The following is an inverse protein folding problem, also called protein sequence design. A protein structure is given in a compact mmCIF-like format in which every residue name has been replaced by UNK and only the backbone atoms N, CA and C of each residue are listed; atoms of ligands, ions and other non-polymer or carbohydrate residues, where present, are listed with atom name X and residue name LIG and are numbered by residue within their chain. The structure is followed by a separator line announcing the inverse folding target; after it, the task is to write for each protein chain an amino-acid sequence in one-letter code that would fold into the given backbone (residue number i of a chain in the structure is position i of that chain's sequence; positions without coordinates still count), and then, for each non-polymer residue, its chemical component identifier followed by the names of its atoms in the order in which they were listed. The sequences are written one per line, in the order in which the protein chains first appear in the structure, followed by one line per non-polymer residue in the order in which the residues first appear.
data_IF_609222001574
#
_entry.id   IF_609222001574
#
_cell.length_a   1.000
_cell.length_b   1.000
_cell.length_c   1.000
_cell.angle_alpha   90.00
_cell.angle_beta   90.00
_cell.angle_gamma   90.00
#
_symmetry.space_group_name_H-M   'P 1'
#
loop_
_entity.id
_entity.type
_entity.pdbx_description
1 polymer ?
#
# COMPACT_ATOMS: atom_id res chain seq x y z
N UNK A 1 63.92 24.76 7.18
CA UNK A 1 62.32 24.82 6.52
C UNK A 1 62.08 24.02 5.01
N UNK A 2 61.38 23.26 5.54
CA UNK A 2 61.28 21.60 5.15
C UNK A 2 59.76 22.03 4.57
N UNK A 3 59.08 22.45 2.84
CA UNK A 3 58.04 21.89 2.76
C UNK A 3 57.84 21.03 2.22
N UNK A 4 56.84 20.01 2.93
CA UNK A 4 56.30 18.97 2.65
C UNK A 4 55.23 18.88 1.24
N UNK A 5 55.97 17.91 0.56
CA UNK A 5 55.07 18.36 -0.87
C UNK A 5 53.37 17.19 -0.65
N UNK A 6 52.66 17.53 -0.26
CA UNK A 6 51.42 17.05 -0.01
C UNK A 6 50.85 16.28 -1.81
N UNK A 7 50.86 15.16 -1.75
CA UNK A 7 50.57 14.78 -2.99
C UNK A 7 49.51 14.67 -3.16
N UNK A 8 49.16 15.41 -4.35
CA UNK A 8 47.49 16.15 -5.47
C UNK A 8 46.91 14.51 -5.74
N UNK A 9 47.74 13.89 -5.87
CA UNK A 9 46.80 12.38 -6.05
C UNK A 9 46.18 12.30 -5.06
N UNK A 10 46.58 12.06 -3.76
CA UNK A 10 45.38 11.67 -2.47
C UNK A 10 44.24 12.33 -2.39
N UNK A 11 44.39 13.78 -2.55
CA UNK A 11 43.80 14.27 -2.68
C UNK A 11 41.99 14.39 -3.81
N UNK A 12 43.16 14.22 -4.71
CA UNK A 12 41.50 13.99 -5.92
C UNK A 12 40.78 12.68 -5.08
N UNK A 13 41.73 11.69 -4.63
CA UNK A 13 40.83 10.06 -4.14
C UNK A 13 39.84 10.54 -3.20
N UNK A 14 40.27 11.59 -2.18
CA UNK A 14 39.35 11.21 -1.36
C UNK A 14 38.14 12.41 -2.08
N UNK A 15 38.21 12.95 -2.73
CA UNK A 15 37.12 14.02 -2.94
C UNK A 15 36.01 13.18 -4.02
N UNK A 16 36.62 12.26 -4.32
CA UNK A 16 35.88 11.50 -5.35
C UNK A 16 34.81 10.54 -4.53
N UNK A 17 35.68 9.69 -3.59
CA UNK A 17 34.78 8.84 -2.68
C UNK A 17 33.69 9.75 -1.65
N UNK A 18 33.76 10.54 -1.11
CA UNK A 18 32.91 11.78 -0.64
C UNK A 18 32.17 12.03 -1.48
N UNK A 19 31.74 12.20 -2.26
CA UNK A 19 30.50 12.45 -3.83
C UNK A 19 29.89 11.44 -4.07
N UNK A 20 30.62 9.97 -3.84
CA UNK A 20 30.00 8.98 -4.16
C UNK A 20 28.86 8.70 -2.96
N UNK A 21 28.87 9.45 -1.97
CA UNK A 21 28.36 8.89 -0.45
C UNK A 21 26.77 9.85 -0.40
N UNK A 22 26.85 11.30 -1.37
CA UNK A 22 25.74 11.72 -1.54
C UNK A 22 23.91 11.61 -2.52
N UNK A 23 24.50 10.11 -3.15
CA UNK A 23 23.71 9.82 -3.84
C UNK A 23 22.68 8.83 -3.85
N UNK A 24 22.10 8.62 -2.55
CA UNK A 24 21.48 7.55 -2.16
C UNK A 24 20.30 8.07 -0.94
N UNK A 25 19.73 9.25 -1.22
CA UNK A 25 18.00 9.68 -0.77
C UNK A 25 17.33 10.44 -0.93
N UNK A 26 16.91 9.45 -2.26
CA UNK A 26 15.25 10.12 -2.64
C UNK A 26 14.66 9.53 -1.82
N UNK A 27 14.27 10.02 -0.97
CA UNK A 27 13.45 10.03 0.39
C UNK A 27 12.33 10.63 -0.43
N UNK A 28 11.12 10.11 -1.65
CA UNK A 28 10.09 10.81 -2.10
C UNK A 28 9.21 11.29 -0.90
N UNK A 29 9.41 12.63 -0.58
CA UNK A 29 8.59 13.05 -0.10
C UNK A 29 6.76 13.37 -0.19
N UNK A 30 5.83 12.57 0.39
CA UNK A 30 4.87 12.53 -0.24
C UNK A 30 4.21 14.03 0.10
N UNK A 31 4.07 14.77 -1.18
CA UNK A 31 3.33 15.94 -1.24
C UNK A 31 2.02 16.01 -0.26
N UNK A 32 1.40 16.56 0.62
CA UNK A 32 0.70 17.07 1.49
C UNK A 32 -0.76 16.94 0.47
N UNK A 33 -1.19 17.20 -0.78
CA UNK A 33 -1.91 17.40 -1.47
C UNK A 33 -2.52 16.28 -2.17
N UNK A 34 -1.69 15.21 -1.81
CA UNK A 34 -2.92 13.39 -2.53
C UNK A 34 -3.72 13.19 -1.22
N UNK A 35 -3.23 13.49 -0.43
CA UNK A 35 -4.35 13.09 1.04
C UNK A 35 -5.67 13.84 0.66
N UNK A 36 -5.63 15.18 0.51
CA UNK A 36 -7.10 15.95 0.22
C UNK A 36 -7.79 15.70 -0.97
N UNK A 37 -7.18 15.05 -2.07
CA UNK A 37 -7.71 14.74 -3.18
C UNK A 37 -8.83 13.40 -2.81
N UNK A 38 -8.04 12.30 -1.82
CA UNK A 38 -8.78 10.97 -1.78
C UNK A 38 -9.78 11.39 -0.64
N UNK A 39 -9.90 12.71 0.08
CA UNK A 39 -11.30 12.61 1.17
C UNK A 39 -12.40 13.26 -0.19
N UNK A 40 -11.68 14.14 -0.84
CA UNK A 40 -12.91 15.16 -1.71
C UNK A 40 -12.89 14.59 -3.11
N UNK A 41 -12.62 13.92 -3.49
CA UNK A 41 -12.82 13.57 -4.77
C UNK A 41 -13.12 11.89 -5.13
N UNK A 42 -14.21 11.81 -5.50
CA UNK A 42 -14.93 10.12 -6.19
C UNK A 42 -13.82 9.54 -7.01
N UNK A 43 -13.34 8.61 -6.43
CA UNK A 43 -12.69 7.75 -7.22
C UNK A 43 -12.82 5.75 -7.61
N UNK A 44 -12.54 5.44 -8.50
CA UNK A 44 -12.32 3.32 -8.49
C UNK A 44 -10.77 3.26 -8.55
N UNK A 45 -10.80 2.32 -7.79
CA UNK A 45 -9.33 1.66 -7.83
C UNK A 45 -9.80 -0.02 -8.35
N UNK A 46 -8.73 -0.42 -9.43
CA UNK A 46 -9.43 -2.11 -9.64
C UNK A 46 -7.89 -2.77 -9.35
N UNK A 47 -8.20 -3.98 -8.63
CA UNK A 47 -7.00 -4.59 -8.58
C UNK A 47 -6.71 -6.06 -8.29
N UNK A 48 -5.79 -6.86 -8.14
CA UNK A 48 -5.85 -8.05 -7.70
C UNK A 48 -5.52 -8.45 -6.34
N UNK A 49 -6.07 -8.95 -5.80
CA UNK A 49 -5.60 -9.70 -4.34
C UNK A 49 -5.30 -11.31 -3.50
N UNK A 50 -4.71 -11.40 -2.89
CA UNK A 50 -4.11 -12.94 -2.45
C UNK A 50 -3.79 -12.34 -0.93
N UNK A 51 -4.63 -13.61 0.03
CA UNK A 51 -4.83 -13.80 1.44
C UNK A 51 -4.21 -14.55 1.22
N UNK A 52 -3.21 -15.02 2.43
CA UNK A 52 -2.84 -16.36 3.36
C UNK A 52 -2.58 -16.02 4.79
N UNK A 53 -3.67 -16.95 5.33
CA UNK A 53 -3.53 -16.52 6.74
C UNK A 53 -3.70 -18.21 7.04
N UNK A 54 -2.85 -18.88 7.58
CA UNK A 54 -3.12 -20.26 8.27
C UNK A 54 -2.52 -20.52 7.00
N UNK A 55 -3.57 -21.93 7.11
CA UNK A 55 -3.97 -22.80 5.73
C UNK A 55 -5.15 -22.18 4.41
N UNK A 56 -5.45 -21.20 4.97
CA UNK A 56 -6.51 -20.21 3.98
C UNK A 56 -5.33 -19.68 2.90
N UNK A 57 -5.63 -19.57 1.63
CA UNK A 57 -5.82 -19.07 0.77
C UNK A 57 -6.19 -18.57 -0.45
N UNK A 58 -6.45 -17.70 -0.19
CA UNK A 58 -7.73 -16.93 -1.62
C UNK A 58 -6.96 -15.91 -2.13
N UNK A 59 -7.21 -16.14 -3.63
CA UNK A 59 -6.96 -15.00 -4.71
C UNK A 59 -8.46 -14.38 -5.51
N UNK A 60 -8.20 -13.32 -5.99
CA UNK A 60 -8.95 -12.43 -6.88
C UNK A 60 -8.93 -11.37 -7.18
N UNK A 61 -10.08 -10.62 -8.09
CA UNK A 61 -9.72 -9.19 -8.08
C UNK A 61 -10.31 -8.42 -7.41
N UNK A 62 -10.42 -7.22 -7.25
CA UNK A 62 -11.24 -6.02 -6.60
C UNK A 62 -11.64 -5.02 -7.44
N UNK A 63 -12.78 -4.31 -7.09
CA UNK A 63 -13.30 -3.00 -7.52
C UNK A 63 -13.51 -2.29 -6.50
N UNK A 64 -12.89 -0.96 -5.85
CA UNK A 64 -13.18 -0.43 -4.55
C UNK A 64 -14.19 1.04 -5.58
N UNK A 65 -15.11 1.07 -5.55
CA UNK A 65 -15.83 2.59 -5.90
C UNK A 65 -15.71 3.17 -4.59
N UNK A 66 -15.45 4.48 -4.58
CA UNK A 66 -15.86 5.84 -3.49
C UNK A 66 -16.70 6.78 -4.35
N UNK A 67 -17.69 6.99 -3.37
CA UNK A 67 -18.65 8.14 -4.00
C UNK A 67 -19.20 8.75 -2.83
N UNK A 68 -18.79 9.87 -2.74
CA UNK A 68 -19.09 10.86 -1.41
C UNK A 68 -18.28 10.15 -0.89
N UNK A 69 -19.40 9.51 0.67
CA UNK A 69 -18.65 9.29 1.81
C UNK A 69 -19.26 7.99 2.11
N UNK A 70 -19.02 6.91 0.53
CA UNK A 70 -19.70 5.65 0.39
C UNK A 70 -18.93 5.08 -0.14
N UNK A 71 -18.24 3.97 0.22
CA UNK A 71 -17.31 3.16 -0.25
C UNK A 71 -17.64 1.63 -1.02
N UNK A 72 -18.07 1.40 -1.91
CA UNK A 72 -18.67 -0.12 -2.89
C UNK A 72 -17.21 -0.72 -3.09
N UNK A 73 -16.99 -1.76 -2.03
CA UNK A 73 -16.50 -2.91 -2.37
C UNK A 73 -16.66 -4.15 -3.37
N UNK A 74 -16.54 -4.43 -4.25
CA UNK A 74 -16.74 -5.76 -5.36
C UNK A 74 -15.46 -6.49 -5.22
N UNK A 75 -15.73 -7.99 -4.85
CA UNK A 75 -15.08 -8.64 -4.65
C UNK A 75 -15.35 -10.11 -5.68
N UNK A 76 -14.25 -10.89 -6.48
CA UNK A 76 -14.57 -11.80 -7.34
C UNK A 76 -13.26 -12.85 -7.49
N UNK A 77 -13.53 -14.38 -8.22
CA UNK A 77 -12.76 -14.80 -9.05
C UNK A 77 -11.85 -14.61 -10.20
N UNK A 78 -12.91 -14.04 -11.11
CA UNK A 78 -12.97 -12.96 -12.27
C UNK A 78 -13.26 -11.94 -12.29
N UNK A 79 -13.12 -11.07 -13.22
CA UNK A 79 -13.93 -9.50 -13.57
C UNK A 79 -15.15 -10.22 -14.09
N UNK A 80 -15.96 -10.98 -14.73
CA UNK A 80 -17.00 -11.07 -15.16
C UNK A 80 -18.01 -11.43 -14.38
N UNK A 81 -17.66 -12.31 -12.99
CA UNK A 81 -18.88 -12.89 -12.01
C UNK A 81 -18.19 -12.13 -10.40
N UNK A 82 -18.68 -11.12 -10.38
CA UNK A 82 -18.82 -10.50 -8.94
C UNK A 82 -19.19 -11.43 -7.63
N UNK A 83 -18.72 -11.89 -6.75
CA UNK A 83 -18.94 -13.01 -5.99
C UNK A 83 -20.01 -12.36 -4.75
N UNK A 84 -19.03 -11.21 -4.18
CA UNK A 84 -19.19 -10.46 -3.24
C UNK A 84 -19.70 -8.93 -3.71
N UNK A 85 -20.38 -8.13 -2.91
CA UNK A 85 -20.72 -6.84 -2.94
C UNK A 85 -20.66 -6.30 -1.63
N UNK A 86 -19.99 -5.72 -1.06
CA UNK A 86 -19.82 -4.68 0.06
C UNK A 86 -20.00 -3.05 0.53
N UNK A 87 -20.53 -2.71 0.91
CA UNK A 87 -20.73 -1.27 0.99
C UNK A 87 -20.24 -1.01 2.64
N UNK A 88 -19.63 0.26 2.78
CA UNK A 88 -19.14 0.93 3.83
C UNK A 88 -19.10 2.21 3.54
N UNK A 89 -19.12 3.02 4.55
CA UNK A 89 -18.68 4.74 5.14
C UNK A 89 -17.67 4.46 5.10
N UNK A 90 -17.49 5.73 4.43
CA UNK A 90 -15.38 5.95 3.97
C UNK A 90 -14.43 6.06 5.80
N UNK A 91 -15.37 6.43 6.73
CA UNK A 91 -14.59 6.76 8.17
C UNK A 91 -14.99 5.84 8.32
N UNK A 92 -15.84 4.38 8.14
CA UNK A 92 -16.41 3.15 9.41
C UNK A 92 -15.12 2.44 9.12
N UNK A 93 -15.31 1.04 9.96
CA UNK A 93 -14.13 0.48 10.27
C UNK A 93 -14.46 -0.72 8.87
N UNK A 94 -13.30 -1.17 8.88
CA UNK A 94 -13.38 -2.10 7.62
C UNK A 94 -13.08 -3.53 8.85
N UNK A 95 -14.34 -4.65 8.02
CA UNK A 95 -14.19 -6.15 8.76
C UNK A 95 -13.58 -7.12 7.81
N UNK A 96 -12.23 -6.96 7.86
CA UNK A 96 -10.96 -7.55 7.12
C UNK A 96 -11.91 -9.08 7.09
N UNK A 97 -12.27 -9.89 7.72
CA UNK A 97 -13.36 -11.10 7.92
C UNK A 97 -14.19 -11.11 6.80
N UNK A 98 -14.75 -9.71 6.13
CA UNK A 98 -15.95 -9.99 5.58
C UNK A 98 -15.56 -9.91 4.12
N UNK A 99 -14.18 -9.48 4.00
CA UNK A 99 -12.89 -9.53 2.32
C UNK A 99 -13.36 -11.93 2.40
N UNK A 100 -12.81 -12.31 3.58
CA UNK A 100 -12.41 -13.85 3.43
C UNK A 100 -13.66 -14.64 3.46
N UNK A 101 -14.55 -15.23 2.44
CA UNK A 101 -15.55 -16.23 2.91
C UNK A 101 -15.38 -17.27 3.42
N UNK A 102 -15.22 -16.74 4.79
CA UNK A 102 -14.81 -18.53 5.97
C UNK A 102 -16.41 -18.60 6.80
N UNK A 103 -16.93 -19.69 6.92
CA UNK A 103 -18.24 -19.90 8.02
C UNK A 103 -17.93 -19.74 9.18
N UNK A 104 -15.90 -19.88 9.82
CA UNK A 104 -15.91 -20.08 10.98
C UNK A 104 -15.62 -18.26 11.83
N UNK A 105 -16.36 -18.50 12.39
CA UNK A 105 -16.87 -17.24 12.90
C UNK A 105 -15.73 -17.01 14.11
N UNK A 106 -14.72 -18.16 14.71
CA UNK A 106 -13.46 -17.71 15.26
C UNK A 106 -12.87 -16.93 15.06
N UNK A 107 -12.32 -17.53 13.53
CA UNK A 107 -11.03 -17.28 12.30
C UNK A 107 -11.33 -15.39 12.58
N UNK A 108 -12.40 -15.14 12.51
CA UNK A 108 -12.93 -13.62 12.22
C UNK A 108 -11.85 -12.56 13.23
N UNK A 109 -11.67 -13.15 14.42
CA UNK A 109 -11.04 -12.43 15.48
C UNK A 109 -9.55 -12.49 15.15
N UNK A 110 -8.82 -13.39 14.81
CA UNK A 110 -7.77 -13.85 14.43
C UNK A 110 -6.81 -12.49 14.15
N UNK A 111 -7.96 -12.25 12.71
CA UNK A 111 -7.31 -12.22 11.59
C UNK A 111 -7.59 -10.55 10.79
N UNK A 112 -7.65 -9.67 11.60
CA UNK A 112 -7.65 -8.06 11.52
C UNK A 112 -7.41 -7.40 12.04
N UNK A 113 -6.22 -6.33 11.77
CA UNK A 113 -6.31 -4.90 12.76
C UNK A 113 -7.84 -4.84 12.98
N UNK A 114 -8.32 -4.77 14.87
CA UNK A 114 -9.76 -5.00 14.52
C UNK A 114 -10.34 -3.56 14.39
N UNK A 115 -9.14 -2.33 14.59
CA UNK A 115 -9.64 -0.85 14.29
C UNK A 115 -9.22 -0.20 12.64
N UNK A 116 -8.86 -1.19 11.74
CA UNK A 116 -8.65 -0.18 10.17
C UNK A 116 -9.94 0.36 9.88
N UNK A 117 -10.00 1.40 9.59
CA UNK A 117 -10.66 2.17 9.09
C UNK A 117 -10.81 2.24 7.06
N UNK A 118 -11.98 2.14 6.43
CA UNK A 118 -11.79 2.11 5.18
C UNK A 118 -10.62 3.41 4.83
N UNK A 119 -10.84 3.91 4.82
CA UNK A 119 -10.34 5.42 4.99
C UNK A 119 -8.28 5.13 4.33
N UNK A 120 -8.34 4.62 5.69
CA UNK A 120 -6.44 4.21 6.44
C UNK A 120 -6.67 2.73 4.98
N UNK A 121 -7.59 2.02 5.16
CA UNK A 121 -6.81 0.90 4.04
C UNK A 121 -6.61 1.20 2.50
N UNK A 122 -7.80 2.14 2.46
CA UNK A 122 -7.73 2.86 0.75
C UNK A 122 -5.97 3.66 0.73
N UNK A 123 -5.67 4.10 1.94
CA UNK A 123 -4.55 5.32 1.94
C UNK A 123 -3.09 3.80 1.89
N UNK A 124 -3.45 2.66 2.23
CA UNK A 124 -2.77 1.82 2.64
C UNK A 124 -2.33 1.13 1.07
N UNK A 125 -3.21 0.66 0.31
CA UNK A 125 -3.26 0.45 -1.31
C UNK A 125 -2.83 1.45 -1.85
N UNK A 126 -2.82 2.82 -1.81
CA UNK A 126 -2.46 3.15 -2.52
C UNK A 126 -1.17 4.29 -2.27
N UNK A 127 -0.64 3.54 -1.19
CA UNK A 127 0.91 4.20 -0.36
C UNK A 127 0.64 5.86 -0.37
N UNK A 128 -0.29 6.03 0.36
CA UNK A 128 -0.65 7.79 1.08
C UNK A 128 -0.67 7.89 2.65
N UNK A 129 0.01 6.31 2.55
CA UNK A 129 -0.02 6.06 4.66
C UNK A 129 1.56 6.38 4.80
N UNK A 130 1.70 6.72 5.87
CA UNK A 130 3.22 7.14 6.68
C UNK A 130 3.22 5.88 7.77
N UNK A 131 2.48 5.22 7.98
CA UNK A 131 2.06 3.97 8.64
C UNK A 131 3.35 2.84 8.46
N UNK A 132 4.09 2.43 8.84
CA UNK A 132 4.53 1.34 8.70
C UNK A 132 4.33 0.07 9.48
N UNK A 133 3.36 0.02 10.55
CA UNK A 133 2.83 -0.86 11.16
C UNK A 133 1.42 -0.68 11.67
N UNK A 134 0.15 -1.63 11.57
CA UNK A 134 -0.93 -1.35 12.14
C UNK A 134 -1.14 -2.47 13.21
N UNK A 135 -0.99 -2.66 14.37
CA UNK A 135 -1.19 -3.48 15.36
C UNK A 135 -0.04 -4.34 15.10
N UNK A 136 -0.15 -5.92 14.64
CA UNK A 136 0.84 -6.66 14.52
C UNK A 136 0.95 -7.31 12.74
N UNK A 137 0.42 -5.96 11.98
CA UNK A 137 0.60 -6.00 10.55
C UNK A 137 1.80 -4.89 9.76
N UNK A 138 2.68 -5.24 9.51
CA UNK A 138 3.96 -4.83 8.90
C UNK A 138 3.36 -4.37 7.37
N UNK A 139 3.50 -2.66 7.07
CA UNK A 139 3.00 -2.62 5.41
C UNK A 139 4.06 -2.42 5.07
N UNK A 140 4.54 -3.33 3.86
CA UNK A 140 5.67 -2.89 2.61
C UNK A 140 5.38 -2.54 1.40
N UNK A 141 5.85 -2.10 0.54
CA UNK A 141 6.07 -1.90 -0.82
C UNK A 141 6.71 -1.87 -1.76
N UNK A 142 6.95 -3.61 -1.96
CA UNK A 142 8.20 -4.24 -2.15
C UNK A 142 8.74 -3.71 -3.84
N UNK A 143 7.79 -3.32 -4.68
CA UNK A 143 8.10 -2.55 -5.87
C UNK A 143 8.38 -1.46 -6.20
N UNK A 144 7.54 -0.50 -5.10
CA UNK A 144 7.81 1.21 -4.89
C UNK A 144 6.66 1.76 -5.78
N UNK A 145 6.95 2.63 -5.54
CA UNK A 145 5.94 3.73 -6.23
C UNK A 145 6.21 3.96 -7.64
N UNK A 146 5.00 3.93 -8.40
CA UNK A 146 4.76 4.08 -9.76
C UNK A 146 3.33 4.57 -10.02
N UNK A 147 3.79 4.90 -11.41
CA UNK A 147 2.77 5.37 -11.96
C UNK A 147 1.67 4.91 -12.73
N UNK A 148 0.19 5.10 -12.18
CA UNK A 148 -0.95 3.92 -12.33
C UNK A 148 -1.97 4.81 -13.04
N UNK A 149 -2.34 5.22 -14.45
CA UNK A 149 -3.67 6.23 -15.36
C UNK A 149 -2.90 7.73 -14.35
N UNK A 150 -2.07 8.35 -14.25
CA UNK A 150 -1.43 9.59 -13.68
C UNK A 150 -1.75 9.40 -12.36
N UNK A 151 -1.84 8.63 -11.42
CA UNK A 151 -1.27 8.93 -10.23
C UNK A 151 -0.28 7.99 -9.83
N UNK A 152 0.34 8.20 -8.52
CA UNK A 152 1.43 7.84 -8.22
C UNK A 152 0.95 6.81 -7.05
N UNK A 153 1.22 5.83 -7.20
CA UNK A 153 0.79 4.60 -6.42
C UNK A 153 1.54 3.55 -6.60
N UNK A 154 1.77 2.20 -5.23
CA UNK A 154 2.46 1.59 -5.50
C UNK A 154 1.70 0.48 -6.14
N UNK A 155 2.77 -0.41 -7.13
CA UNK A 155 1.90 -1.35 -8.30
C UNK A 155 1.61 -2.65 -6.68
N UNK A 156 2.41 -2.59 -5.99
CA UNK A 156 2.07 -3.99 -5.00
C UNK A 156 2.25 -3.49 -3.38
N UNK A 157 0.97 -3.48 -2.43
CA UNK A 157 1.16 -3.65 -1.17
C UNK A 157 0.88 -4.68 -0.75
N UNK A 158 1.97 -5.00 0.54
CA UNK A 158 1.66 -6.43 1.03
C UNK A 158 1.82 -5.86 2.72
N UNK A 159 1.08 -6.66 3.19
CA UNK A 159 0.63 -6.48 4.86
C UNK A 159 1.01 -8.04 5.35
N UNK A 160 2.11 -8.06 6.46
CA UNK A 160 2.36 -9.51 6.79
C UNK A 160 2.31 -9.04 8.53
N UNK A 161 2.12 -10.50 9.18
CA UNK A 161 2.04 -10.66 10.41
C UNK A 161 1.87 -12.31 10.86
N UNK A 162 3.34 -12.77 11.02
CA UNK A 162 3.39 -13.86 11.31
C UNK A 162 3.75 -14.64 9.66
N UNK A 163 2.92 -15.83 9.91
CA UNK A 163 2.90 -16.14 8.31
C UNK A 163 1.65 -15.75 7.72
N UNK A 164 1.14 -15.60 7.90
CA UNK A 164 -0.08 -14.19 7.51
C UNK A 164 0.11 -13.39 6.60
N UNK A 165 0.00 -13.55 5.18
CA UNK A 165 0.11 -12.02 4.50
C UNK A 165 -1.48 -11.87 3.68
N UNK A 166 -1.40 -10.32 3.13
CA UNK A 166 -2.36 -9.66 2.51
C UNK A 166 -1.70 -8.96 1.49
N UNK A 167 -1.91 -9.39 0.26
CA UNK A 167 -1.32 -8.89 -0.80
C UNK A 167 -2.20 -7.98 -1.68
N UNK A 168 -1.92 -6.40 -2.09
CA UNK A 168 -2.90 -6.01 -3.00
C UNK A 168 -1.82 -5.69 -4.03
N UNK A 169 -2.23 -5.93 -5.47
CA UNK A 169 -1.55 -5.60 -6.95
C UNK A 169 -2.79 -4.22 -7.69
N UNK A 170 -2.23 -3.32 -8.05
CA UNK A 170 -3.25 -1.95 -8.38
C UNK A 170 -2.75 -2.00 -9.46
N UNK A 171 -3.98 -2.24 -10.08
CA UNK A 171 -4.15 -2.41 -11.74
C UNK A 171 -4.34 -1.05 -12.47
N UNK A 172 -5.73 -0.07 -11.93
CA UNK A 172 -6.18 0.89 -12.45
C UNK A 172 -6.34 1.78 -11.07
N UNK A 173 -6.32 2.99 -10.97
CA UNK A 173 -6.86 4.16 -10.66
C UNK A 173 -7.23 5.34 -11.54
N UNK A 174 -8.57 5.73 -11.27
CA UNK A 174 -9.29 6.84 -11.79
C UNK A 174 -10.09 7.60 -11.20
N UNK A 175 -9.86 9.22 -11.07
CA UNK A 175 -10.60 9.96 -10.56
C UNK A 175 -11.96 10.01 -11.38
N UNK A 176 -13.00 10.18 -11.00
CA UNK A 176 -14.68 10.58 -11.36
C UNK A 176 -15.24 11.97 -11.68
#
# INVERSE_FOLDING_TARGET
MTIHNINLRNISIVFIITTALISCTSVNQFTPSTQNILQKEDFTIEGKFKIKINNIRENGYFLLKKQNNTVNLTLGRNYLLPERELTFDYKGLVVLSELINTEDKNFTYKLSPQNLRVEQLISIILGKNDLKQIESWYIYYPQGIKEINGFQAPQKTLLVSGDSSIEFILKKFNLI
#
